data_IF_919197548263
#
_entry.id   IF_919197548263
#
_cell.length_a   1.000
_cell.length_b   1.000
_cell.length_c   1.000
_cell.angle_alpha   90.00
_cell.angle_beta   90.00
_cell.angle_gamma   90.00
#
_symmetry.space_group_name_H-M   'P 1'
#
loop_
_entity.id
_entity.type
_entity.pdbx_description
1 polymer ?
#
# COMPACT_ATOMS: atom_id res chain seq x y z
N UNK A 1 0.90 15.57 -58.20
CA UNK A 1 -0.32 15.65 -57.37
C UNK A 1 -1.17 14.42 -56.67
N UNK A 2 -1.67 13.88 -55.78
CA UNK A 2 -2.04 12.75 -55.14
C UNK A 2 -3.49 12.84 -55.88
N UNK A 3 -4.68 12.07 -56.35
CA UNK A 3 -5.57 12.39 -56.64
C UNK A 3 -6.71 12.77 -55.62
N UNK A 4 -7.55 13.63 -56.22
CA UNK A 4 -8.42 14.45 -55.31
C UNK A 4 -9.24 13.04 -54.65
N UNK A 5 -9.54 13.09 -53.17
CA UNK A 5 -10.18 12.11 -52.61
C UNK A 5 -11.77 12.34 -52.69
N UNK A 6 -12.53 10.91 -52.81
CA UNK A 6 -13.91 10.72 -53.16
C UNK A 6 -14.36 11.39 -52.60
N UNK A 7 -16.09 12.18 -52.63
CA UNK A 7 -16.79 12.09 -51.34
C UNK A 7 -17.02 11.17 -50.36
N UNK A 8 -16.85 9.88 -50.53
CA UNK A 8 -17.47 8.67 -49.61
C UNK A 8 -15.74 8.70 -49.15
N UNK A 9 -14.62 8.86 -49.71
CA UNK A 9 -13.55 8.86 -48.86
C UNK A 9 -13.20 10.03 -47.63
N UNK A 10 -14.07 10.93 -48.45
CA UNK A 10 -14.09 12.26 -47.35
C UNK A 10 -14.50 11.96 -45.92
N UNK A 11 -15.92 11.46 -46.15
CA UNK A 11 -16.99 10.93 -45.24
C UNK A 11 -16.40 10.04 -44.34
N UNK A 12 -15.84 8.65 -45.06
CA UNK A 12 -14.81 7.97 -43.97
C UNK A 12 -13.58 8.21 -43.24
N UNK A 13 -12.93 8.97 -44.04
CA UNK A 13 -11.86 9.84 -43.13
C UNK A 13 -12.65 11.17 -42.08
N UNK A 14 -13.23 11.46 -42.09
CA UNK A 14 -14.05 12.40 -41.07
C UNK A 14 -14.45 11.51 -39.63
N UNK A 15 -15.14 11.01 -39.95
CA UNK A 15 -15.86 9.88 -39.52
C UNK A 15 -14.44 8.96 -38.48
N UNK A 16 -13.37 8.15 -39.37
CA UNK A 16 -12.44 7.96 -38.62
C UNK A 16 -11.53 8.81 -37.89
N UNK A 17 -11.37 10.19 -38.58
CA UNK A 17 -10.91 11.04 -37.16
C UNK A 17 -11.33 11.52 -35.98
N UNK A 18 -13.13 11.06 -35.76
CA UNK A 18 -13.81 11.36 -35.19
C UNK A 18 -13.63 10.23 -33.83
N UNK A 19 -13.75 9.17 -34.55
CA UNK A 19 -13.37 7.87 -33.80
C UNK A 19 -11.62 7.89 -33.13
N UNK A 20 -11.34 8.28 -34.14
CA UNK A 20 -9.45 8.48 -33.46
C UNK A 20 -9.10 9.12 -32.26
N UNK A 21 -9.69 10.72 -32.54
CA UNK A 21 -9.98 11.57 -31.26
C UNK A 21 -10.48 11.38 -29.60
N UNK A 22 -11.31 10.09 -29.81
CA UNK A 22 -12.33 9.34 -29.01
C UNK A 22 -11.22 8.37 -28.06
N UNK A 23 -10.79 8.12 -28.93
CA UNK A 23 -9.74 6.36 -28.44
C UNK A 23 -8.32 6.72 -28.37
N UNK A 24 -7.89 7.44 -29.30
CA UNK A 24 -6.86 7.67 -29.53
C UNK A 24 -5.97 5.95 -29.97
N UNK A 25 -6.54 5.22 -30.10
CA UNK A 25 -6.06 3.77 -30.89
C UNK A 25 -6.69 4.00 -31.77
N UNK A 26 -5.33 4.15 -33.10
CA UNK A 26 -5.67 4.12 -35.12
C UNK A 26 -6.19 2.35 -35.11
N UNK A 27 -6.28 1.39 -34.48
CA UNK A 27 -6.50 0.05 -34.75
C UNK A 27 -7.90 0.01 -34.67
N UNK A 28 -8.33 0.49 -33.00
CA UNK A 28 -9.73 0.68 -33.15
C UNK A 28 -10.64 1.31 -33.31
N UNK A 29 -10.16 2.74 -33.92
CA UNK A 29 -10.81 3.45 -34.37
C UNK A 29 -11.30 2.67 -36.24
N UNK A 30 -9.88 2.54 -36.43
CA UNK A 30 -9.97 1.67 -38.34
C UNK A 30 -11.07 0.63 -37.94
N UNK A 31 -11.09 -0.46 -37.22
CA UNK A 31 -11.87 -1.40 -36.87
C UNK A 31 -13.73 -1.06 -36.66
N UNK A 32 -13.63 0.25 -36.04
CA UNK A 32 -15.08 0.38 -35.74
C UNK A 32 -15.57 0.86 -37.18
N UNK A 33 -15.13 1.10 -37.88
CA UNK A 33 -15.40 1.99 -39.28
C UNK A 33 -15.61 0.97 -40.19
N UNK A 34 -14.91 -0.11 -39.97
CA UNK A 34 -15.10 -1.67 -40.44
C UNK A 34 -13.96 -1.60 -41.72
N UNK A 35 -12.84 -0.79 -41.23
CA UNK A 35 -11.58 -0.32 -42.92
C UNK A 35 -10.41 -0.97 -41.99
N UNK A 36 -9.94 -1.45 -43.21
CA UNK A 36 -8.34 -2.01 -42.84
C UNK A 36 -7.46 -0.56 -42.35
N UNK A 37 -6.64 -0.59 -40.82
CA UNK A 37 -6.02 0.53 -40.82
C UNK A 37 -4.61 0.92 -42.15
N UNK A 38 -4.36 -0.11 -42.60
CA UNK A 38 -3.19 -0.01 -44.12
C UNK A 38 -3.77 1.03 -44.82
N UNK A 39 -4.96 1.03 -45.37
CA UNK A 39 -5.61 1.83 -46.45
C UNK A 39 -5.72 3.06 -46.03
N UNK A 40 -6.26 3.55 -44.39
CA UNK A 40 -6.00 5.01 -43.83
C UNK A 40 -4.49 5.18 -43.71
N UNK A 41 -3.39 4.56 -43.22
CA UNK A 41 -1.93 5.00 -43.00
C UNK A 41 -2.02 5.43 -45.30
N UNK A 42 -1.96 4.59 -45.80
CA UNK A 42 -1.62 4.80 -46.85
C UNK A 42 -2.19 6.15 -47.41
N UNK A 43 -3.40 6.24 -47.27
CA UNK A 43 -4.02 7.55 -47.50
C UNK A 43 -3.61 8.65 -46.96
N UNK A 44 -3.05 8.77 -45.16
CA UNK A 44 -2.29 9.81 -44.53
C UNK A 44 -1.04 9.99 -45.73
N UNK A 45 -0.06 9.26 -45.79
CA UNK A 45 1.03 9.12 -46.71
C UNK A 45 0.79 10.11 -47.97
N UNK A 46 -0.23 10.01 -48.73
CA UNK A 46 -0.93 10.85 -50.16
C UNK A 46 -1.04 11.90 -49.94
N UNK A 47 -1.73 12.31 -48.55
CA UNK A 47 -2.98 13.50 -48.33
C UNK A 47 -2.45 14.45 -47.08
N UNK A 48 -1.68 15.49 -47.34
CA UNK A 48 -1.18 15.75 -46.06
C UNK A 48 -1.95 16.77 -45.09
N UNK A 49 -3.33 17.37 -45.70
CA UNK A 49 -4.45 17.73 -45.10
C UNK A 49 -5.18 17.07 -44.06
N UNK A 50 -4.97 15.28 -44.66
CA UNK A 50 -5.37 14.15 -43.70
C UNK A 50 -4.87 14.08 -42.51
N UNK A 51 -3.14 13.99 -42.57
CA UNK A 51 -2.21 13.77 -41.98
C UNK A 51 -2.25 15.16 -41.07
N UNK A 52 -2.22 16.45 -40.96
CA UNK A 52 -2.68 17.11 -40.32
C UNK A 52 -3.79 16.86 -39.40
N UNK A 53 -5.01 16.72 -39.58
CA UNK A 53 -5.81 16.21 -39.28
C UNK A 53 -5.77 15.54 -38.26
N UNK A 54 -5.13 14.09 -38.58
CA UNK A 54 -4.57 12.66 -37.94
C UNK A 54 -4.02 13.08 -36.33
N UNK A 55 -2.78 13.92 -36.59
CA UNK A 55 -2.22 14.53 -35.97
C UNK A 55 -2.86 15.31 -34.82
N UNK A 56 -3.81 16.55 -34.95
CA UNK A 56 -4.78 17.15 -34.09
C UNK A 56 -5.94 15.88 -33.41
N UNK A 57 -6.13 15.17 -34.34
CA UNK A 57 -7.30 14.06 -33.46
C UNK A 57 -6.18 13.51 -32.37
N UNK A 58 -5.09 12.93 -32.42
CA UNK A 58 -4.42 12.47 -31.57
C UNK A 58 -4.26 13.11 -29.98
N UNK A 59 -3.66 14.32 -30.60
CA UNK A 59 -3.61 15.51 -29.68
C UNK A 59 -4.78 15.92 -28.61
N UNK A 60 -6.13 15.81 -29.57
CA UNK A 60 -7.24 15.70 -28.75
C UNK A 60 -7.75 14.53 -27.62
N UNK A 61 -7.46 13.69 -28.37
CA UNK A 61 -6.96 12.06 -27.10
C UNK A 61 -6.22 12.01 -26.23
N UNK A 62 -5.47 12.71 -26.35
CA UNK A 62 -4.18 12.80 -25.15
C UNK A 62 -4.61 13.74 -24.28
N UNK A 63 -5.34 14.76 -24.80
CA UNK A 63 -5.94 15.97 -23.59
C UNK A 63 -7.17 15.22 -23.08
N UNK A 64 -7.97 14.70 -23.43
CA UNK A 64 -9.57 14.41 -22.78
C UNK A 64 -8.96 13.76 -21.17
N UNK A 65 -9.67 14.22 -20.21
CA UNK A 65 -9.56 13.76 -18.82
C UNK A 65 -9.66 11.74 -18.95
N UNK A 66 -9.53 11.75 -17.88
CA UNK A 66 -9.22 10.03 -17.78
C UNK A 66 -11.16 9.83 -16.90
N UNK A 67 -11.75 10.94 -17.24
CA UNK A 67 -13.23 10.47 -16.19
C UNK A 67 -14.28 9.65 -16.70
N UNK A 68 -14.04 8.93 -17.97
CA UNK A 68 -14.77 8.65 -18.85
C UNK A 68 -14.32 6.96 -18.73
N UNK A 69 -15.13 6.12 -18.48
CA UNK A 69 -15.22 4.86 -18.48
C UNK A 69 -15.82 4.21 -19.46
N UNK A 70 -15.44 3.91 -20.16
CA UNK A 70 -15.67 2.91 -21.30
C UNK A 70 -15.78 1.32 -21.63
N UNK A 71 -16.98 1.43 -21.68
CA UNK A 71 -17.04 -0.50 -21.14
C UNK A 71 -16.59 -1.16 -21.99
N UNK A 72 -15.47 -2.19 -21.08
CA UNK A 72 -14.30 -2.92 -21.84
C UNK A 72 -13.13 -2.14 -22.78
N UNK A 73 -13.16 -1.17 -22.71
CA UNK A 73 -11.80 -0.51 -22.79
C UNK A 73 -10.98 0.03 -21.39
N UNK A 74 -9.64 0.09 -21.29
CA UNK A 74 -9.12 0.52 -20.55
C UNK A 74 -8.03 1.41 -20.80
N UNK A 75 -7.92 2.80 -20.29
CA UNK A 75 -6.75 3.64 -20.60
C UNK A 75 -5.35 2.93 -20.60
N UNK A 76 -4.88 3.25 -21.60
CA UNK A 76 -3.11 2.84 -21.21
C UNK A 76 -1.86 4.08 -21.96
N UNK A 77 -1.10 4.55 -21.23
CA UNK A 77 0.01 5.68 -21.43
C UNK A 77 0.73 4.94 -22.25
N UNK A 78 1.40 5.25 -23.50
CA UNK A 78 2.64 5.04 -24.23
C UNK A 78 3.44 6.23 -24.42
N UNK A 79 4.43 5.81 -25.09
CA UNK A 79 5.27 7.07 -25.46
C UNK A 79 4.48 7.85 -26.21
N UNK A 80 3.66 7.59 -27.40
CA UNK A 80 2.77 8.34 -27.92
C UNK A 80 1.48 9.19 -27.78
N UNK A 81 1.57 9.10 -26.28
CA UNK A 81 0.13 9.53 -25.55
C UNK A 81 -0.61 8.66 -25.04
N UNK A 82 -1.52 8.67 -24.55
CA UNK A 82 -3.00 7.88 -23.63
C UNK A 82 -3.66 7.66 -24.55
N UNK A 83 -3.70 5.96 -25.09
CA UNK A 83 -4.76 5.26 -25.59
C UNK A 83 -5.99 4.62 -25.10
N UNK A 84 -6.93 4.03 -25.16
CA UNK A 84 -7.53 3.12 -25.13
C UNK A 84 -7.38 1.89 -25.98
N UNK A 85 -7.63 0.90 -25.05
CA UNK A 85 -7.79 -0.53 -25.59
C UNK A 85 -8.58 -1.79 -24.78
N UNK A 86 -8.93 -2.40 -25.86
CA UNK A 86 -9.57 -3.27 -25.05
C UNK A 86 -8.80 -4.37 -23.80
N UNK A 87 -9.65 -4.39 -23.35
CA UNK A 87 -8.76 -5.09 -22.05
C UNK A 87 -8.83 -7.27 -23.11
N UNK A 88 -8.07 -7.62 -22.62
CA UNK A 88 -7.61 -9.18 -23.36
C UNK A 88 -9.35 -9.85 -22.95
N UNK A 89 -9.36 -10.67 -23.49
CA UNK A 89 -10.40 -11.47 -23.56
C UNK A 89 -10.35 -11.92 -22.39
N UNK A 90 -11.41 -12.65 -21.27
CA UNK A 90 -10.69 -13.02 -19.82
C UNK A 90 -9.86 -12.16 -18.96
N UNK A 91 -8.98 -10.82 -19.20
CA UNK A 91 -8.91 -9.78 -18.30
C UNK A 91 -9.79 -9.44 -17.23
N UNK A 92 -9.20 -9.45 -16.00
CA UNK A 92 -9.50 -8.75 -15.17
C UNK A 92 -10.50 -6.96 -15.54
N UNK A 93 -11.11 -6.79 -15.17
CA UNK A 93 -11.87 -5.33 -15.51
C UNK A 93 -11.57 -4.50 -14.06
N UNK A 94 -11.58 -3.43 -14.69
CA UNK A 94 -11.86 -2.31 -13.62
C UNK A 94 -13.09 -2.19 -12.84
N UNK A 95 -13.87 -2.86 -13.00
CA UNK A 95 -15.16 -3.28 -12.51
C UNK A 95 -15.14 -4.62 -12.04
N UNK A 96 -14.36 -5.46 -12.29
CA UNK A 96 -14.12 -6.64 -11.27
C UNK A 96 -13.61 -6.59 -10.50
N UNK A 97 -12.35 -5.52 -10.77
CA UNK A 97 -11.55 -5.50 -9.39
C UNK A 97 -12.26 -4.60 -8.24
N UNK A 98 -13.57 -3.91 -8.73
CA UNK A 98 -14.39 -3.33 -7.60
C UNK A 98 -15.00 -3.59 -7.10
N UNK A 99 -15.94 -4.70 -7.41
CA UNK A 99 -16.66 -6.12 -7.07
C UNK A 99 -16.09 -6.82 -6.57
N UNK A 100 -14.88 -6.96 -6.92
CA UNK A 100 -14.15 -8.08 -6.19
C UNK A 100 -13.82 -7.38 -4.80
N UNK A 101 -13.11 -6.18 -4.78
CA UNK A 101 -12.76 -5.38 -3.38
C UNK A 101 -13.60 -5.15 -2.67
N UNK A 102 -15.27 -4.51 -3.39
CA UNK A 102 -16.06 -4.93 -1.88
C UNK A 102 -16.64 -5.93 -1.72
N UNK A 103 -16.44 -7.11 -2.20
CA UNK A 103 -17.02 -8.16 -1.55
C UNK A 103 -15.81 -8.72 -1.03
N UNK A 104 -14.58 -8.22 -1.01
CA UNK A 104 -13.76 -8.76 0.23
C UNK A 104 -13.24 -8.08 1.25
N UNK A 105 -14.35 -6.65 0.93
CA UNK A 105 -13.83 -5.42 2.40
C UNK A 105 -15.07 -6.41 3.67
N UNK A 106 -16.18 -6.77 2.68
CA UNK A 106 -17.22 -7.36 3.30
C UNK A 106 -17.00 -8.42 4.22
N UNK A 107 -16.55 -9.49 3.44
CA UNK A 107 -16.34 -11.02 4.18
C UNK A 107 -15.42 -11.32 4.69
N UNK A 108 -13.81 -11.01 4.09
CA UNK A 108 -12.50 -11.11 4.24
C UNK A 108 -12.36 -12.86 4.11
N UNK A 109 -12.87 -12.94 2.46
CA UNK A 109 -12.64 -13.83 2.15
C UNK A 109 -12.58 -14.03 1.05
N UNK A 110 -11.45 -14.08 0.30
CA UNK A 110 -10.51 -14.19 -0.95
C UNK A 110 -11.39 -15.07 -2.20
N UNK A 111 -11.60 -16.53 -1.89
CA UNK A 111 -12.48 -17.33 -2.63
C UNK A 111 -13.62 -16.85 -3.34
N UNK A 112 -14.40 -16.56 -1.80
CA UNK A 112 -16.02 -15.80 -1.96
C UNK A 112 -15.62 -14.52 -2.95
N UNK A 113 -14.86 -13.95 -2.50
CA UNK A 113 -14.58 -12.47 -3.54
C UNK A 113 -14.39 -12.34 -4.90
N UNK A 114 -13.62 -13.14 -5.31
CA UNK A 114 -13.30 -13.75 -6.32
C UNK A 114 -14.23 -14.21 -7.24
N UNK A 115 -15.46 -15.42 -6.31
CA UNK A 115 -16.62 -15.82 -6.71
C UNK A 115 -17.97 -15.31 -7.61
N UNK A 116 -17.76 -13.65 -6.42
CA UNK A 116 -18.63 -12.97 -6.39
C UNK A 116 -18.23 -11.80 -7.69
N UNK A 117 -16.94 -11.88 -8.17
CA UNK A 117 -16.52 -11.07 -9.17
C UNK A 117 -16.34 -11.70 -10.67
N UNK A 118 -16.89 -12.98 -10.39
CA UNK A 118 -16.52 -14.00 -11.96
C UNK A 118 -15.78 -14.48 -11.92
N UNK A 119 -14.48 -14.26 -11.45
CA UNK A 119 -13.02 -14.73 -11.90
C UNK A 119 -12.51 -15.93 -10.69
N UNK A 120 -11.65 -16.72 -11.11
CA UNK A 120 -10.67 -17.59 -10.16
C UNK A 120 -9.92 -16.24 -9.18
N UNK A 121 -9.74 -17.06 -7.87
CA UNK A 121 -8.65 -16.35 -7.16
C UNK A 121 -6.97 -16.28 -7.73
N UNK A 122 -7.25 -17.28 -7.99
CA UNK A 122 -5.53 -17.25 -8.85
C UNK A 122 -5.45 -15.96 -9.76
N UNK A 123 -6.92 -15.53 -10.51
CA UNK A 123 -6.72 -14.13 -11.03
C UNK A 123 -5.75 -13.00 -10.73
N UNK A 124 -6.45 -12.94 -9.31
CA UNK A 124 -6.38 -11.63 -8.54
C UNK A 124 -5.06 -11.64 -7.75
N UNK A 125 -4.23 -12.78 -7.67
CA UNK A 125 -3.21 -13.34 -6.86
C UNK A 125 -2.19 -12.73 -7.93
N UNK A 126 -2.62 -13.06 -9.22
CA UNK A 126 -1.37 -12.96 -10.23
C UNK A 126 -1.92 -11.13 -10.81
N UNK A 127 -3.01 -10.18 -10.37
CA UNK A 127 -2.80 -9.15 -11.05
C UNK A 127 -2.40 -8.27 -9.17
N UNK A 128 -2.52 -9.13 -7.98
CA UNK A 128 -1.41 -8.23 -7.08
C UNK A 128 -0.22 -8.21 -7.14
N UNK A 129 0.37 -9.60 -7.61
CA UNK A 129 1.71 -9.59 -8.01
C UNK A 129 2.51 -8.30 -8.54
N UNK A 130 1.54 -7.79 -9.83
CA UNK A 130 1.51 -6.85 -11.37
C UNK A 130 1.31 -5.30 -10.87
N UNK A 131 0.71 -5.40 -10.12
CA UNK A 131 0.24 -3.71 -9.66
C UNK A 131 -0.15 -3.84 -8.20
N UNK A 132 0.80 -2.76 -7.97
CA UNK A 132 1.00 -2.31 -6.91
C UNK A 132 -0.14 -1.68 -6.12
N UNK A 133 -0.63 -0.82 -6.79
CA UNK A 133 -2.20 0.15 -6.38
C UNK A 133 -2.93 -1.02 -6.01
N UNK A 134 -3.22 -1.95 -6.88
CA UNK A 134 -4.59 -2.77 -6.42
C UNK A 134 -3.80 -4.05 -5.34
N UNK A 135 -2.59 -4.25 -5.00
CA UNK A 135 -2.03 -4.90 -3.96
C UNK A 135 -2.13 -4.35 -2.43
N UNK A 136 -2.46 -2.57 -2.72
CA UNK A 136 -2.48 -2.14 -1.35
C UNK A 136 -3.96 -2.02 -1.14
N UNK A 137 -4.83 -1.73 -2.61
CA UNK A 137 -6.40 -1.63 -2.31
C UNK A 137 -6.95 -3.16 -1.54
N UNK A 138 -6.35 -4.17 -2.15
CA UNK A 138 -6.52 -5.67 -1.48
C UNK A 138 -6.29 -5.93 -0.42
N UNK A 139 -4.92 -5.54 0.28
CA UNK A 139 -4.67 -5.36 1.43
C UNK A 139 -5.76 -4.57 2.25
N UNK A 140 -6.34 -3.18 2.10
CA UNK A 140 -6.74 -2.29 3.27
C UNK A 140 -8.46 -2.96 2.77
N UNK A 141 -9.03 -3.60 1.95
CA UNK A 141 -10.15 -4.45 2.15
C UNK A 141 -9.85 -5.58 3.07
N UNK A 142 -8.94 -6.21 2.99
CA UNK A 142 -8.48 -7.28 3.96
C UNK A 142 -9.13 -6.76 5.36
N UNK A 143 -8.21 -5.86 5.41
CA UNK A 143 -8.11 -5.28 7.15
C UNK A 143 -9.67 -4.37 7.49
N UNK A 144 -10.71 -3.76 6.53
CA UNK A 144 -11.82 -3.73 6.40
C UNK A 144 -12.71 -4.97 6.67
N UNK A 145 -12.32 -6.15 5.98
CA UNK A 145 -13.07 -6.95 6.52
C UNK A 145 -13.01 -7.87 7.45
N UNK A 146 -11.75 -7.33 8.42
CA UNK A 146 -11.55 -8.11 9.49
C UNK A 146 -12.00 -7.39 10.85
N UNK A 147 -12.32 -6.00 10.60
CA UNK A 147 -12.39 -4.99 11.28
C UNK A 147 -14.17 -5.32 11.79
N UNK A 148 -14.86 -5.54 10.31
CA UNK A 148 -16.31 -5.69 10.30
C UNK A 148 -16.22 -6.98 10.82
N UNK A 149 -15.82 -8.30 10.78
CA UNK A 149 -16.16 -9.36 11.07
C UNK A 149 -15.78 -9.60 12.88
N UNK A 150 -14.98 -8.75 13.42
CA UNK A 150 -14.79 -8.70 15.18
C UNK A 150 -15.77 -7.90 15.46
N UNK A 151 -16.21 -6.78 14.70
CA UNK A 151 -17.19 -5.63 15.36
C UNK A 151 -18.84 -7.11 15.53
N UNK A 152 -18.97 -7.72 14.25
CA UNK A 152 -20.02 -8.35 14.10
C UNK A 152 -20.01 -9.75 15.30
N UNK A 153 -18.45 -10.13 15.69
CA UNK A 153 -18.31 -11.32 16.66
C UNK A 153 -18.73 -10.51 18.32
N UNK A 154 -17.94 -9.57 17.92
CA UNK A 154 -18.55 -8.83 19.71
C UNK A 154 -20.11 -8.20 19.58
N UNK A 155 -20.19 -7.83 18.51
CA UNK A 155 -22.38 -7.34 18.93
C UNK A 155 -22.81 -9.50 18.90
N UNK A 156 -22.47 -10.03 18.77
CA UNK A 156 -23.28 -11.72 18.56
C UNK A 156 -22.86 -11.93 20.44
N UNK A 157 -21.47 -11.68 20.73
CA UNK A 157 -21.55 -11.98 22.05
C UNK A 157 -22.52 -11.07 22.94
N UNK A 158 -22.66 -9.86 22.73
CA UNK A 158 -23.83 -9.63 23.64
C UNK A 158 -24.86 -9.39 23.48
N UNK A 159 -25.26 -10.32 22.30
CA UNK A 159 -26.77 -10.55 22.14
C UNK A 159 -27.10 -11.97 22.28
N UNK A 160 -26.44 -12.87 22.34
CA UNK A 160 -26.39 -14.37 22.93
C UNK A 160 -25.48 -15.23 23.67
N UNK A 161 -25.47 -14.20 24.61
CA UNK A 161 -24.64 -14.83 25.90
C UNK A 161 -24.70 -15.93 27.08
N UNK A 162 -26.23 -16.46 26.39
CA UNK A 162 -26.93 -17.85 27.18
C UNK A 162 -26.46 -18.92 26.81
N UNK A 163 -25.99 -19.40 25.76
CA UNK A 163 -26.01 -20.58 24.78
C UNK A 163 -24.67 -20.95 24.77
N UNK A 164 -23.85 -20.25 24.76
CA UNK A 164 -22.02 -20.65 24.62
C UNK A 164 -21.25 -20.76 25.75
N UNK A 165 -21.99 -20.22 27.38
CA UNK A 165 -21.56 -20.78 28.42
C UNK A 165 -21.23 -22.12 28.56
N UNK A 166 -21.81 -23.01 28.09
CA UNK A 166 -21.44 -24.32 28.27
C UNK A 166 -19.88 -25.10 28.70
N UNK A 167 -19.31 -24.36 27.09
CA UNK A 167 -17.69 -24.83 26.69
C UNK A 167 -17.41 -23.70 27.47
N UNK A 168 -17.27 -22.79 28.29
CA UNK A 168 -16.64 -22.05 29.09
C UNK A 168 -16.54 -22.28 30.42
N UNK A 169 -17.42 -23.60 30.92
CA UNK A 169 -16.98 -23.69 32.35
C UNK A 169 -15.75 -25.09 32.31
N UNK A 170 -14.71 -24.13 32.50
CA UNK A 170 -13.23 -24.64 32.68
C UNK A 170 -13.12 -23.96 34.38
N UNK A 171 -14.24 -24.64 35.15
CA UNK A 171 -13.69 -24.07 36.49
C UNK A 171 -12.45 -24.86 36.94
N UNK A 172 -10.91 -24.21 37.26
CA UNK A 172 -9.84 -25.14 37.86
C UNK A 172 -10.26 -25.84 38.57
N UNK A 173 -9.69 -26.80 38.66
CA UNK A 173 -9.79 -27.96 40.15
C UNK A 173 -9.41 -26.99 41.54
N UNK A 174 -10.19 -27.55 42.95
CA UNK A 174 -9.73 -26.33 43.81
C UNK A 174 -7.92 -26.75 43.72
N UNK A 175 -7.24 -25.61 43.80
CA UNK A 175 -6.11 -25.87 43.85
C UNK A 175 -5.52 -26.48 45.41
N UNK A 176 -4.80 -27.63 45.58
CA UNK A 176 -4.40 -28.27 46.78
C UNK A 176 -3.63 -27.32 47.51
N UNK A 177 -3.79 -27.13 48.83
CA UNK A 177 -3.11 -26.34 49.86
C UNK A 177 -1.83 -26.61 49.82
N UNK A 178 -1.16 -25.41 49.75
CA UNK A 178 0.12 -25.11 49.59
C UNK A 178 0.58 -24.05 50.57
N UNK A 179 2.34 -23.81 50.69
CA UNK A 179 3.20 -23.06 51.62
C UNK A 179 3.15 -21.78 51.05
N UNK A 180 3.40 -20.81 51.49
CA UNK A 180 3.43 -19.75 50.74
C UNK A 180 5.04 -19.76 50.02
N UNK A 181 5.63 -20.22 50.08
CA UNK A 181 7.26 -21.07 49.70
C UNK A 181 6.78 -21.63 48.58
N UNK A 182 6.01 -22.45 48.01
CA UNK A 182 5.83 -23.44 46.97
C UNK A 182 4.72 -22.28 46.12
N UNK A 183 4.22 -21.39 46.31
CA UNK A 183 3.22 -20.38 45.55
C UNK A 183 4.44 -19.48 44.81
N UNK A 184 5.19 -19.04 45.96
CA UNK A 184 6.75 -18.18 45.20
C UNK A 184 7.52 -19.12 44.12
N UNK A 185 7.74 -20.31 44.84
CA UNK A 185 8.13 -21.29 43.71
C UNK A 185 7.46 -21.14 42.23
N UNK A 186 6.48 -21.40 42.35
CA UNK A 186 5.57 -21.30 40.70
C UNK A 186 5.06 -20.28 40.65
N UNK A 187 4.74 -19.21 41.26
CA UNK A 187 4.78 -18.05 40.96
C UNK A 187 6.04 -17.39 39.64
N UNK A 188 7.52 -18.05 40.65
CA UNK A 188 8.93 -17.72 39.82
C UNK A 188 9.28 -18.23 38.85
N UNK A 189 8.63 -19.66 38.66
CA UNK A 189 8.50 -20.17 37.04
C UNK A 189 7.43 -20.42 36.33
N UNK A 190 6.57 -19.55 36.70
CA UNK A 190 5.45 -19.31 35.33
C UNK A 190 6.07 -17.95 35.26
N UNK A 191 6.02 -16.99 35.82
CA UNK A 191 7.19 -15.44 35.22
C UNK A 191 8.26 -16.18 33.89
N UNK A 192 8.66 -17.19 34.25
CA UNK A 192 10.01 -17.42 33.10
C UNK A 192 9.51 -18.18 31.88
N UNK A 193 7.98 -18.68 31.85
CA UNK A 193 7.63 -19.48 31.34
C UNK A 193 6.53 -18.22 29.98
N UNK A 194 5.78 -17.67 30.92
CA UNK A 194 4.84 -16.31 30.51
C UNK A 194 5.88 -15.48 29.28
N UNK A 195 7.03 -14.76 30.07
CA UNK A 195 8.20 -14.47 29.25
C UNK A 195 8.52 -15.35 27.83
N UNK A 196 9.31 -16.43 27.91
CA UNK A 196 9.03 -17.49 26.67
C UNK A 196 8.03 -17.19 25.54
N UNK A 197 6.44 -17.29 26.17
CA UNK A 197 5.34 -17.64 25.38
C UNK A 197 5.24 -15.60 24.50
N UNK A 198 5.48 -14.88 25.26
CA UNK A 198 4.75 -13.68 24.89
C UNK A 198 5.75 -13.05 23.77
N UNK A 199 6.97 -13.94 23.24
CA UNK A 199 7.32 -13.43 21.90
C UNK A 199 6.86 -13.59 21.00
N UNK A 200 6.48 -12.92 19.71
CA UNK A 200 5.91 -13.63 18.30
C UNK A 200 6.62 -14.41 18.19
N UNK A 201 6.13 -15.24 17.20
CA UNK A 201 7.15 -16.34 16.63
C UNK A 201 7.73 -15.55 15.33
N UNK A 202 7.06 -14.44 15.00
CA UNK A 202 7.83 -13.68 13.55
C UNK A 202 9.11 -12.47 14.54
N UNK A 203 9.07 -12.38 15.67
CA UNK A 203 10.72 -11.65 16.47
C UNK A 203 11.53 -12.51 16.99
N UNK A 204 11.41 -13.75 16.89
CA UNK A 204 12.65 -14.89 17.40
C UNK A 204 12.96 -15.12 16.11
N UNK A 205 14.76 -15.64 16.44
CA UNK A 205 15.74 -15.74 15.55
C UNK A 205 15.67 -17.30 14.73
N UNK A 206 15.50 -17.42 13.76
CA UNK A 206 15.02 -18.69 13.29
C UNK A 206 16.24 -19.37 13.73
N UNK A 207 16.03 -20.82 13.48
CA UNK A 207 17.28 -22.24 13.76
C UNK A 207 18.33 -21.96 12.32
N UNK A 208 19.84 -21.81 12.60
CA UNK A 208 20.26 -22.06 11.44
C UNK A 208 20.84 -20.11 10.97
N UNK A 209 19.62 -19.10 11.68
CA UNK A 209 19.58 -17.49 10.84
C UNK A 209 21.10 -17.04 11.02
N UNK A 210 21.77 -16.30 10.68
CA UNK A 210 22.80 -15.54 11.18
C UNK A 210 22.48 -14.18 11.82
N UNK A 211 23.13 -13.81 13.02
CA UNK A 211 22.74 -12.85 13.51
C UNK A 211 22.52 -11.45 12.86
N UNK A 212 23.01 -11.07 11.88
CA UNK A 212 22.71 -10.47 10.78
C UNK A 212 21.50 -9.92 10.11
N UNK A 213 21.42 -11.66 9.80
CA UNK A 213 20.52 -11.73 9.11
C UNK A 213 18.87 -11.72 9.58
N UNK A 214 19.21 -11.87 10.82
CA UNK A 214 17.92 -11.34 12.24
C UNK A 214 17.58 -10.09 12.19
N UNK A 215 18.59 -9.39 12.61
CA UNK A 215 18.52 -7.87 12.66
C UNK A 215 18.35 -7.42 11.79
N UNK A 216 18.77 -7.73 10.40
CA UNK A 216 18.24 -7.25 8.80
C UNK A 216 16.27 -7.13 8.98
N UNK A 217 15.94 -8.48 8.88
CA UNK A 217 14.55 -8.56 8.88
C UNK A 217 13.83 -7.94 9.06
N UNK A 218 14.33 -8.04 11.39
CA UNK A 218 13.47 -7.35 11.72
C UNK A 218 13.36 -5.85 11.51
N UNK A 219 14.79 -5.54 11.22
CA UNK A 219 14.77 -3.63 10.66
C UNK A 219 13.57 -3.77 9.60
N UNK A 220 13.97 -4.44 8.78
CA UNK A 220 12.61 -4.46 7.33
C UNK A 220 11.48 -4.66 7.49
N UNK A 221 10.73 -5.55 8.74
CA UNK A 221 9.31 -5.50 9.04
C UNK A 221 8.91 -4.60 9.76
N UNK A 222 10.01 -3.84 10.85
CA UNK A 222 9.88 -2.65 11.44
C UNK A 222 9.54 -1.12 10.36
N UNK A 223 10.76 -0.96 9.40
CA UNK A 223 10.25 0.13 7.87
C UNK A 223 8.87 -0.89 7.52
N UNK A 224 8.52 -1.69 6.67
CA UNK A 224 7.26 -2.26 6.83
C UNK A 224 6.13 -1.71 7.12
N UNK A 225 6.25 -2.04 8.91
CA UNK A 225 4.95 -1.48 9.95
C UNK A 225 4.57 -0.04 9.73
N UNK A 226 5.63 0.64 9.35
CA UNK A 226 5.80 2.14 9.98
C UNK A 226 5.19 3.08 8.57
N UNK A 227 6.18 2.07 7.32
CA UNK A 227 5.55 2.76 6.08
C UNK A 227 3.79 2.37 6.08
N UNK A 228 3.44 1.09 6.33
CA UNK A 228 1.75 0.67 6.37
C UNK A 228 1.05 1.93 7.47
N UNK A 229 1.57 2.28 8.63
CA UNK A 229 0.86 3.18 9.30
C UNK A 229 0.84 4.99 8.72
N UNK A 230 2.10 4.99 8.11
CA UNK A 230 1.90 6.38 7.05
C UNK A 230 0.86 5.99 6.21
N UNK A 231 0.91 5.28 5.61
CA UNK A 231 -0.09 5.27 4.43
C UNK A 231 -1.81 5.14 4.56
N UNK A 232 -1.90 4.35 6.20
CA UNK A 232 -3.05 4.64 6.82
C UNK A 232 -3.48 5.90 7.32
N UNK A 233 -2.63 6.43 8.12
CA UNK A 233 -3.40 8.24 8.48
C UNK A 233 -2.75 8.90 6.93
N UNK A 234 -2.37 8.76 5.94
CA UNK A 234 -2.49 9.45 4.34
C UNK A 234 -3.68 9.06 3.80
N UNK A 235 -4.50 7.93 4.21
CA UNK A 235 -5.63 7.68 3.53
C UNK A 235 -7.15 8.39 4.78
N UNK A 236 -6.57 8.14 5.92
CA UNK A 236 -7.90 9.08 6.68
C UNK A 236 -7.24 10.15 6.30
N UNK A 237 -6.67 11.40 6.56
CA UNK A 237 -6.12 12.02 5.89
C UNK A 237 -7.25 12.25 4.49
N UNK A 238 -6.90 11.82 3.16
CA UNK A 238 -7.43 11.75 2.53
C UNK A 238 -9.21 11.61 2.87
N UNK A 239 -9.62 10.93 3.88
CA UNK A 239 -11.22 10.86 3.88
C UNK A 239 -11.09 12.14 4.62
N UNK A 240 -10.31 12.68 5.30
CA UNK A 240 -11.21 13.97 6.05
C UNK A 240 -11.71 14.84 5.17
N UNK A 241 -10.26 15.10 4.47
CA UNK A 241 -10.05 16.57 3.79
C UNK A 241 -11.66 16.47 2.71
N UNK A 242 -11.81 14.57 2.10
CA UNK A 242 -13.25 14.38 1.39
C UNK A 242 -14.09 14.95 1.91
N UNK A 243 -14.36 14.58 3.29
CA UNK A 243 -15.16 15.23 3.94
C UNK A 243 -15.53 16.80 4.79
N UNK A 244 -14.18 17.81 4.36
CA UNK A 244 -14.21 18.77 4.39
C UNK A 244 -13.89 18.81 5.94
N UNK A 245 -13.25 18.45 6.72
CA UNK A 245 -12.71 18.01 8.27
C UNK A 245 -11.24 18.57 8.04
N UNK A 246 -10.95 19.43 9.06
CA UNK A 246 -9.93 19.51 9.27
C UNK A 246 -8.82 18.41 9.34
N UNK A 247 -7.41 18.46 9.00
CA UNK A 247 -6.56 17.48 9.23
C UNK A 247 -5.80 17.38 10.56
N UNK A 248 -5.75 15.87 10.94
CA UNK A 248 -5.69 15.59 12.30
C UNK A 248 -4.16 16.05 12.87
N UNK A 249 -4.32 16.91 13.56
CA UNK A 249 -3.07 17.57 14.55
C UNK A 249 -3.02 17.32 15.70
N UNK A 250 -2.41 16.20 16.83
CA UNK A 250 -2.40 16.34 17.94
C UNK A 250 -2.24 17.16 18.58
N UNK A 251 -3.31 17.56 19.36
CA UNK A 251 -3.04 18.72 20.66
C UNK A 251 -1.72 19.03 20.78
N UNK A 252 -1.26 19.94 20.76
CA UNK A 252 0.02 20.30 21.34
C UNK A 252 0.21 20.40 22.80
N UNK A 253 0.56 19.07 23.53
CA UNK A 253 0.58 19.11 24.82
C UNK A 253 1.63 20.16 25.25
N UNK A 254 1.26 20.99 26.06
CA UNK A 254 2.25 21.76 26.40
C UNK A 254 3.28 21.32 27.23
N UNK A 255 4.07 21.07 26.84
CA UNK A 255 5.11 20.04 27.52
C UNK A 255 5.69 21.00 28.64
N UNK A 256 5.44 20.55 30.24
CA UNK A 256 6.40 21.85 31.44
C UNK A 256 7.05 22.34 30.99
N UNK A 257 7.68 23.34 31.57
CA UNK A 257 9.06 23.29 31.32
C UNK A 257 9.74 22.78 32.27
N UNK A 258 10.96 22.70 31.13
CA UNK A 258 11.92 21.58 31.57
C UNK A 258 12.72 22.13 32.75
N UNK A 259 13.10 23.36 33.07
CA UNK A 259 13.56 24.00 34.53
C UNK A 259 12.43 23.53 35.74
N UNK A 260 11.16 22.88 35.05
CA UNK A 260 10.25 22.16 36.41
C UNK A 260 10.35 20.61 37.15
N UNK A 261 11.07 20.32 36.07
CA UNK A 261 11.31 18.56 36.22
C UNK A 261 12.65 18.28 37.03
N UNK A 262 12.42 18.77 38.33
CA UNK A 262 13.63 18.75 39.04
C UNK A 262 13.61 16.32 39.91
N UNK A 263 14.64 16.33 39.63
CA UNK A 263 15.56 14.89 40.36
C UNK A 263 15.88 14.41 39.33
N UNK A 264 16.23 13.79 37.91
CA UNK A 264 16.51 13.55 37.16
C UNK A 264 17.71 13.40 37.46
N UNK A 265 19.07 14.26 37.73
CA UNK A 265 19.93 14.78 37.78
C UNK A 265 20.46 14.68 39.45
N UNK A 266 21.59 13.29 39.25
CA UNK A 266 22.23 13.63 40.68
C UNK A 266 23.08 14.45 40.79
N UNK A 267 23.18 15.58 39.82
CA UNK A 267 24.63 16.58 39.57
C UNK A 267 24.21 17.68 40.72
N UNK A 268 25.25 17.39 41.78
CA UNK A 268 25.37 18.70 42.73
C UNK A 268 25.05 20.49 42.34
N UNK A 269 24.38 20.91 42.32
CA UNK A 269 24.54 22.38 41.63
C UNK A 269 26.06 23.28 42.69
N UNK A 270 26.56 22.89 41.50
CA UNK A 270 27.98 24.23 41.85
C UNK A 270 29.31 23.19 41.18
N UNK A 271 29.17 22.20 40.69
CA UNK A 271 30.30 21.26 40.32
C UNK A 271 30.56 22.00 38.65
N UNK A 272 31.85 22.71 38.25
CA UNK A 272 31.98 22.55 36.98
C UNK A 272 32.21 21.39 35.81
N UNK A 273 31.09 21.29 34.85
CA UNK A 273 31.28 20.31 34.00
C UNK A 273 32.71 20.34 33.49
N UNK A 274 33.74 19.62 33.70
CA UNK A 274 34.71 19.13 33.71
C UNK A 274 34.71 18.17 32.21
N UNK A 275 35.27 18.59 31.32
CA UNK A 275 35.71 18.28 30.20
C UNK A 275 35.73 16.64 29.70
N UNK A 276 35.94 15.86 31.10
CA UNK A 276 36.03 14.01 30.86
C UNK A 276 34.69 13.38 31.82
N UNK A 277 33.58 14.72 31.56
CA UNK A 277 32.25 13.79 32.44
C UNK A 277 31.43 13.93 31.37
N UNK A 278 30.91 12.66 31.37
CA UNK A 278 29.50 12.72 30.44
C UNK A 278 28.41 13.50 31.23
N UNK A 279 27.21 13.87 30.67
CA UNK A 279 26.02 14.31 31.37
C UNK A 279 25.18 13.21 32.17
N UNK A 280 25.52 11.94 31.71
CA UNK A 280 24.58 10.38 32.42
C UNK A 280 25.80 9.64 33.02
N UNK A 281 26.23 10.12 34.39
CA UNK A 281 27.14 9.02 34.87
C UNK A 281 27.76 8.14 34.59
N UNK A 282 29.15 8.36 33.39
CA UNK A 282 29.72 7.98 32.83
C UNK A 282 30.89 8.23 31.92
N UNK A 283 32.40 7.67 32.25
CA UNK A 283 33.29 8.40 31.85
C UNK A 283 33.15 8.63 30.28
N UNK A 284 33.82 9.78 29.56
CA UNK A 284 33.98 9.83 28.00
C UNK A 284 35.28 8.66 27.70
N UNK A 285 34.85 7.89 26.50
CA UNK A 285 35.89 7.47 26.24
C UNK A 285 36.36 8.32 25.01
N UNK A 286 37.90 8.25 25.73
CA UNK A 286 38.80 8.98 24.67
C UNK A 286 38.94 8.37 23.45
N UNK A 287 38.57 9.54 22.10
CA UNK A 287 38.95 9.42 21.23
C UNK A 287 40.09 9.63 20.72
N UNK A 288 40.77 8.13 20.69
CA UNK A 288 42.33 8.64 20.46
C UNK A 288 42.64 9.07 19.18
N UNK A 289 42.83 10.33 18.55
CA UNK A 289 43.21 11.47 17.56
C UNK A 289 44.05 10.55 17.10
N UNK A 290 44.11 9.62 16.32
CA UNK A 290 44.91 8.96 15.37
C UNK A 290 45.38 9.96 14.16
N UNK A 291 45.92 10.70 13.77
CA UNK A 291 46.36 11.62 12.70
C UNK A 291 46.71 10.60 11.64
N UNK A 292 45.88 10.27 10.67
CA UNK A 292 45.84 9.85 9.38
C UNK A 292 46.53 10.72 8.09
N UNK A 293 48.09 10.56 8.55
CA UNK A 293 48.61 11.52 7.26
C UNK A 293 47.88 11.30 6.27
N UNK A 294 46.89 12.05 5.40
CA UNK A 294 46.87 11.26 3.93
C UNK A 294 48.38 12.42 3.16
N UNK A 295 49.08 11.56 2.52
CA UNK A 295 50.24 11.76 1.30
C UNK A 295 49.20 12.23 0.26
N UNK A 296 49.05 12.94 -0.16
CA UNK A 296 49.00 13.99 -1.37
C UNK A 296 50.26 13.57 -2.15
N UNK A 297 50.36 12.74 -3.28
CA UNK A 297 51.21 12.63 -3.81
C UNK A 297 51.12 13.69 -5.23
N UNK A 298 51.52 14.86 -5.57
CA UNK A 298 51.99 15.77 -5.99
C UNK A 298 52.47 15.11 -7.82
N UNK A 299 51.92 14.70 -8.67
CA UNK A 299 52.63 14.61 -9.83
C UNK A 299 53.07 15.77 -10.51
N UNK A 300 54.85 15.70 -11.17
CA UNK A 300 55.58 16.41 -11.38
C UNK A 300 55.91 15.67 -12.40
#
# INVERSE_FOLDING_TARGET
MARPLSPRQLAENEAFLAALARCGNVREAARALGVHRSTLTKRRAKHPAFATAWAAALVVSAATPDDGEVEGLHRVRTAGGSQWRRNRPGGITRAAEQAFLLALSATANVRLAAAAAGFSHASFYARRRRDPVFAREMRLALETGYDRIELALLAQGLDGSGAAEAWRHNDPPPIPPMTANQALQLLYLHQKEARLLAEPAHLKRKRGESKDAHHYRIAVMYRLAQARERERFELAEAGRRARGEASWAPERVALPDLAQVGGWSKAKPGGEAGQDRALFGGKRKRVRAGRRRIAVRTLS
#
